data_IF_836026038271
#
_entry.id   IF_836026038271
#
_cell.length_a   1.000
_cell.length_b   1.000
_cell.length_c   1.000
_cell.angle_alpha   90.00
_cell.angle_beta   90.00
_cell.angle_gamma   90.00
#
_symmetry.space_group_name_H-M   'P 1'
#
loop_
_entity.id
_entity.type
_entity.pdbx_description
1 polymer ?
#
# COMPACT_ATOMS: atom_id res chain seq x y z
N UNK A 1 -2.05 8.62 23.60
CA UNK A 1 -2.27 7.14 23.32
C UNK A 1 -1.20 6.50 24.22
N UNK A 2 -1.98 5.33 24.40
CA UNK A 2 -0.59 4.35 25.16
C UNK A 2 0.58 3.48 24.08
N UNK A 3 1.29 3.18 24.42
CA UNK A 3 2.48 2.67 23.13
C UNK A 3 2.09 1.33 22.62
N UNK A 4 0.86 0.80 23.42
CA UNK A 4 0.17 -0.42 22.42
C UNK A 4 -1.16 -0.44 22.86
N UNK A 5 -1.69 -0.72 21.57
CA UNK A 5 -3.05 -1.05 20.99
C UNK A 5 -3.35 -2.23 20.65
N UNK A 6 -4.39 -2.58 20.30
CA UNK A 6 -5.31 -4.61 20.76
C UNK A 6 -6.38 -3.71 19.53
N UNK A 7 -5.79 -4.37 18.13
CA UNK A 7 -7.33 -4.21 17.17
C UNK A 7 -7.45 -6.04 16.98
N UNK A 8 -8.26 -6.02 16.91
CA UNK A 8 -8.70 -7.10 16.64
C UNK A 8 -8.33 -8.19 17.59
N UNK A 9 -7.37 -9.42 16.92
CA UNK A 9 -6.35 -10.31 17.53
C UNK A 9 -4.86 -9.66 17.52
N UNK A 10 -4.66 -8.49 16.79
CA UNK A 10 -3.40 -8.35 16.66
C UNK A 10 -2.74 -7.12 17.45
N UNK A 11 -1.52 -7.07 17.97
CA UNK A 11 -0.81 -6.09 18.96
C UNK A 11 -0.74 -4.97 18.00
N UNK A 12 -0.75 -3.71 18.17
CA UNK A 12 0.14 -2.42 17.36
C UNK A 12 0.45 -1.97 18.30
N UNK A 13 2.28 -1.95 18.09
CA UNK A 13 3.13 -1.20 19.04
C UNK A 13 3.71 0.58 18.07
N UNK A 14 3.70 1.30 19.37
CA UNK A 14 4.54 2.65 18.78
C UNK A 14 5.28 2.68 18.43
N UNK A 15 5.82 3.13 17.33
CA UNK A 15 7.58 2.65 16.63
C UNK A 15 8.04 4.20 17.12
N UNK A 16 9.00 4.52 17.78
CA UNK A 16 9.38 6.26 18.28
C UNK A 16 9.85 6.68 17.03
N UNK A 17 10.31 5.71 16.37
CA UNK A 17 11.37 6.36 15.44
C UNK A 17 10.33 6.39 13.79
N UNK A 18 9.53 5.61 13.82
CA UNK A 18 9.01 5.96 12.38
C UNK A 18 7.35 7.32 12.86
N UNK A 19 7.23 7.54 14.12
CA UNK A 19 6.49 8.16 14.78
C UNK A 19 4.15 7.34 14.20
N UNK A 20 4.79 5.85 14.54
CA UNK A 20 3.12 5.41 13.94
C UNK A 20 3.35 4.15 15.08
N UNK A 21 1.64 3.61 15.42
CA UNK A 21 1.49 2.30 15.77
C UNK A 21 1.83 1.46 14.30
N UNK A 22 2.35 0.37 14.69
CA UNK A 22 2.84 -0.26 13.91
C UNK A 22 2.71 -1.87 14.30
N UNK A 23 1.45 -2.31 13.37
CA UNK A 23 1.51 -3.76 13.27
C UNK A 23 1.39 -4.76 11.86
N UNK A 24 0.50 -6.00 12.07
CA UNK A 24 0.64 -7.09 10.47
C UNK A 24 -0.67 -7.65 10.72
N UNK A 25 -1.15 -7.40 9.24
CA UNK A 25 -2.23 -8.01 8.84
C UNK A 25 -2.07 -8.46 7.44
N UNK A 26 -2.84 -9.24 6.95
CA UNK A 26 -3.00 -10.11 5.35
C UNK A 26 -3.98 -8.84 4.70
N UNK A 27 -2.81 -8.45 3.59
CA UNK A 27 -3.45 -7.31 2.83
C UNK A 27 -2.98 -8.26 1.78
N UNK A 28 -3.97 -8.73 0.46
CA UNK A 28 -4.18 -9.52 -1.09
C UNK A 28 -3.11 -10.55 -0.69
N UNK A 29 -3.50 -11.14 0.17
CA UNK A 29 -2.98 -12.76 0.38
C UNK A 29 -1.87 -13.06 1.21
N UNK A 30 -0.79 -11.84 1.60
CA UNK A 30 0.10 -11.29 2.35
C UNK A 30 0.60 -10.98 3.73
N UNK A 31 1.24 -11.04 4.08
CA UNK A 31 1.88 -10.09 5.85
C UNK A 31 2.16 -8.87 5.04
N UNK A 32 1.71 -8.18 5.48
CA UNK A 32 1.57 -6.44 5.27
C UNK A 32 1.63 -5.81 6.56
N UNK A 33 2.33 -5.07 6.37
CA UNK A 33 2.78 -3.59 7.93
C UNK A 33 1.50 -2.75 7.30
N UNK A 34 0.56 -2.63 8.61
CA UNK A 34 -0.33 -1.45 8.93
C UNK A 34 0.20 -0.81 10.04
N UNK A 35 0.70 0.94 9.53
CA UNK A 35 0.64 1.55 10.05
C UNK A 35 -0.11 3.07 10.74
N UNK A 36 -0.19 3.11 11.52
CA UNK A 36 -1.51 3.40 12.39
C UNK A 36 -0.93 5.30 12.99
N UNK A 37 -1.64 5.95 12.37
CA UNK A 37 -1.18 7.44 12.64
C UNK A 37 -2.45 8.35 13.70
N UNK A 38 -2.60 8.59 14.47
CA UNK A 38 -3.81 9.28 15.73
C UNK A 38 -3.30 11.01 15.92
N UNK A 39 -3.85 11.19 15.55
CA UNK A 39 -4.22 12.74 15.88
C UNK A 39 -5.81 12.87 16.54
N UNK A 40 -6.53 11.65 16.84
CA UNK A 40 -7.65 12.13 17.80
C UNK A 40 -8.00 10.74 17.87
N UNK A 41 -8.73 10.70 19.23
CA UNK A 41 -8.68 9.52 19.88
C UNK A 41 -10.55 9.34 19.79
N UNK A 42 -11.52 10.37 18.94
CA UNK A 42 -12.77 10.20 19.00
C UNK A 42 -12.86 9.44 18.11
N UNK A 43 -14.19 8.55 17.91
CA UNK A 43 -14.75 7.49 16.89
C UNK A 43 -13.97 6.19 17.62
N UNK A 44 -14.58 5.17 16.55
CA UNK A 44 -14.40 3.95 16.91
C UNK A 44 -13.24 3.36 16.07
N UNK A 45 -12.02 3.58 16.28
CA UNK A 45 -10.53 3.32 15.72
C UNK A 45 -10.70 1.83 15.13
N UNK A 46 -11.14 0.93 16.01
CA UNK A 46 -10.77 -0.20 15.36
C UNK A 46 -11.77 -1.12 14.31
N UNK A 47 -13.00 0.07 14.35
CA UNK A 47 -14.17 -0.27 13.03
C UNK A 47 -13.74 0.71 11.73
N UNK A 48 -12.45 1.63 12.43
CA UNK A 48 -12.11 2.77 11.18
C UNK A 48 -10.87 1.63 10.38
N UNK A 49 -10.47 1.35 11.14
CA UNK A 49 -8.95 0.54 10.90
C UNK A 49 -9.30 -0.71 10.00
N UNK A 50 -10.19 -1.57 10.76
CA UNK A 50 -10.69 -2.57 10.07
C UNK A 50 -11.52 -2.39 8.36
N UNK A 51 -12.46 -1.23 8.37
CA UNK A 51 -13.29 -0.24 7.50
C UNK A 51 -12.09 -1.06 6.40
N UNK A 52 -10.85 0.36 6.30
CA UNK A 52 -10.51 0.67 5.48
C UNK A 52 -9.06 -0.40 4.77
N UNK A 53 -8.47 -1.22 5.69
CA UNK A 53 -8.10 -2.72 4.96
C UNK A 53 -8.87 -3.80 4.39
N UNK A 54 -9.98 -3.81 4.58
CA UNK A 54 -11.10 -4.59 4.38
C UNK A 54 -11.42 -3.66 2.53
N UNK A 55 -11.39 -2.83 2.74
CA UNK A 55 -11.49 -1.72 1.54
C UNK A 55 -10.44 -1.76 0.68
N UNK A 56 -9.43 -2.11 1.38
CA UNK A 56 -7.71 -2.17 0.27
C UNK A 56 -8.24 -3.23 -0.40
N UNK A 57 -9.08 -4.68 0.39
CA UNK A 57 -9.20 -6.73 0.02
C UNK A 57 -9.68 -6.32 -1.45
N UNK A 58 -10.97 -5.61 -1.10
CA UNK A 58 -12.16 -5.55 -1.89
C UNK A 58 -11.70 -4.71 -2.67
N UNK A 59 -11.05 -3.69 -3.29
CA UNK A 59 -10.56 -2.51 -4.08
C UNK A 59 -9.29 -3.02 -4.72
N UNK A 60 -8.55 -3.93 -4.40
CA UNK A 60 -7.68 -4.11 -5.72
C UNK A 60 -7.30 -4.61 -6.83
N UNK A 61 -8.52 -4.66 -8.04
CA UNK A 61 -8.23 -4.46 -9.14
C UNK A 61 -8.74 -3.16 -9.68
N UNK A 62 -9.28 -2.38 -8.88
CA UNK A 62 -9.10 -0.75 -8.81
C UNK A 62 -8.16 0.04 -8.74
N UNK A 63 -7.73 -0.38 -7.52
CA UNK A 63 -6.24 0.56 -7.20
C UNK A 63 -5.03 0.20 -8.44
N UNK A 64 -5.06 -1.46 -8.71
CA UNK A 64 -4.40 -1.48 -9.53
C UNK A 64 -3.99 -1.01 -11.07
N UNK A 65 -5.66 -1.04 -11.11
CA UNK A 65 -5.57 -0.31 -12.24
C UNK A 65 -5.63 1.06 -12.41
N UNK A 66 -6.20 1.85 -11.17
CA UNK A 66 -6.05 3.15 -11.28
C UNK A 66 -4.22 3.56 -11.77
N UNK A 67 -3.32 2.54 -10.44
CA UNK A 67 -2.02 2.59 -11.31
C UNK A 67 -1.20 3.08 -12.21
N UNK A 68 -1.77 1.76 -13.31
CA UNK A 68 -1.81 1.09 -14.91
C UNK A 68 -2.11 2.26 -15.57
N UNK A 69 -3.35 3.61 -15.42
CA UNK A 69 -3.91 4.17 -15.95
C UNK A 69 -2.97 5.24 -15.88
N UNK A 70 -2.67 5.92 -14.75
CA UNK A 70 -1.48 6.93 -14.57
C UNK A 70 0.20 6.56 -15.02
N UNK A 71 0.10 5.43 -14.94
CA UNK A 71 1.82 4.99 -15.62
C UNK A 71 1.71 3.89 -16.28
N UNK A 72 1.34 4.04 -18.11
CA UNK A 72 0.94 2.85 -18.75
C UNK A 72 1.78 2.81 -19.59
N UNK A 73 3.28 3.44 -19.54
CA UNK A 73 4.80 3.06 -19.92
C UNK A 73 5.29 2.47 -19.37
N UNK A 74 4.91 1.97 -18.10
CA UNK A 74 6.14 1.58 -16.72
C UNK A 74 5.99 0.10 -17.38
N UNK A 75 5.42 -0.86 -18.10
CA UNK A 75 5.73 -2.23 -18.63
C UNK A 75 6.67 -2.41 -19.43
N UNK A 76 6.55 -0.83 -20.45
CA UNK A 76 7.64 -0.94 -21.54
C UNK A 76 8.78 -0.81 -21.54
N UNK A 77 8.68 0.56 -20.34
CA UNK A 77 10.11 0.30 -19.29
C UNK A 77 10.82 -0.38 -18.99
N UNK A 78 9.98 -1.46 -17.84
CA UNK A 78 10.58 -2.38 -17.51
C UNK A 78 11.20 -3.48 -18.42
N UNK A 79 10.33 -3.55 -19.56
CA UNK A 79 10.68 -4.45 -21.31
C UNK A 79 12.00 -3.97 -21.75
N UNK A 80 12.33 -2.60 -21.59
CA UNK A 80 13.35 -1.79 -22.21
C UNK A 80 14.59 -1.98 -21.54
N UNK A 81 14.26 -2.23 -19.85
CA UNK A 81 15.58 -2.65 -19.05
C UNK A 81 15.93 -3.66 -18.85
N UNK A 82 14.77 -5.02 -19.29
CA UNK A 82 15.22 -6.04 -19.61
C UNK A 82 15.69 -6.78 -20.64
N UNK A 83 15.87 -5.97 -21.92
CA UNK A 83 16.44 -6.33 -22.67
C UNK A 83 17.89 -5.24 -23.09
N UNK A 84 17.97 -4.31 -22.41
CA UNK A 84 19.23 -4.09 -21.82
C UNK A 84 20.58 -4.98 -20.68
N UNK A 85 19.90 -5.14 -20.31
CA UNK A 85 20.28 -6.21 -19.20
C UNK A 85 19.96 -5.43 -17.42
N UNK A 86 19.72 -4.37 -17.97
CA UNK A 86 19.35 -3.97 -16.39
C UNK A 86 18.90 -4.11 -15.14
N UNK A 87 17.08 -5.04 -15.98
CA UNK A 87 16.71 -5.91 -15.12
C UNK A 87 16.79 -7.33 -15.25
N UNK A 88 17.05 -8.45 -14.18
CA UNK A 88 17.61 -9.63 -14.92
C UNK A 88 16.11 -10.65 -15.02
N UNK A 89 15.71 -10.79 -15.58
CA UNK A 89 14.40 -12.01 -16.32
C UNK A 89 14.53 -12.66 -17.29
N UNK A 90 14.13 -13.72 -17.59
CA UNK A 90 14.22 -14.56 -18.57
C UNK A 90 13.72 -14.20 -19.67
N UNK A 91 13.12 -12.87 -19.93
CA UNK A 91 12.08 -12.29 -21.03
C UNK A 91 11.62 -11.48 -20.55
N UNK A 92 10.56 -10.55 -21.98
CA UNK A 92 9.84 -9.50 -21.28
C UNK A 92 8.08 -10.08 -20.79
N UNK A 93 8.30 -9.30 -19.96
CA UNK A 93 6.79 -9.44 -18.94
C UNK A 93 5.85 -8.94 -19.65
N UNK A 94 4.60 -9.70 -19.26
CA UNK A 94 3.09 -9.46 -20.23
C UNK A 94 2.47 -8.40 -18.74
N UNK A 95 1.42 -7.68 -19.63
CA UNK A 95 0.69 -6.77 -18.12
C UNK A 95 0.25 -7.68 -16.85
N UNK A 96 -0.05 -9.07 -17.32
CA UNK A 96 -0.45 -9.92 -16.52
C UNK A 96 0.06 -10.57 -15.50
N UNK A 97 1.82 -10.83 -16.11
CA UNK A 97 2.64 -11.04 -15.43
C UNK A 97 3.06 -9.91 -14.29
N UNK A 98 3.27 -8.57 -15.01
CA UNK A 98 3.16 -7.36 -14.03
C UNK A 98 2.26 -7.60 -13.14
N UNK A 99 1.14 -7.80 -12.94
CA UNK A 99 -0.11 -7.24 -12.26
C UNK A 99 -0.35 -8.74 -11.45
N UNK A 100 -0.02 -9.78 -11.49
CA UNK A 100 0.34 -10.73 -10.28
C UNK A 100 1.47 -10.47 -9.53
N UNK A 101 2.92 -9.69 -10.15
CA UNK A 101 4.11 -9.40 -9.30
C UNK A 101 3.49 -8.19 -8.46
N UNK A 102 2.18 -7.45 -8.34
CA UNK A 102 2.24 -6.49 -7.37
C UNK A 102 1.68 -6.66 -6.37
N UNK A 103 2.23 -6.64 -5.25
CA UNK A 103 1.40 -6.28 -3.61
C UNK A 103 1.84 -5.27 -2.67
N UNK A 104 1.36 -4.96 -1.94
CA UNK A 104 0.66 -3.95 -0.68
C UNK A 104 2.02 -4.35 0.11
N UNK A 105 3.21 -3.43 0.20
CA UNK A 105 4.45 -3.27 0.87
C UNK A 105 3.56 -2.97 2.68
N UNK A 106 3.03 -1.82 1.94
CA UNK A 106 2.25 -1.36 3.55
C UNK A 106 1.09 -0.53 3.43
N UNK A 107 0.02 -0.06 4.47
CA UNK A 107 -0.89 0.36 4.42
C UNK A 107 -0.67 1.73 5.75
N UNK A 108 -0.72 2.63 4.96
CA UNK A 108 -0.56 3.62 6.26
C UNK A 108 -1.82 4.39 6.79
N UNK A 109 -3.15 4.59 7.72
CA UNK A 109 -4.01 4.95 8.03
C UNK A 109 -3.85 6.19 8.55
N UNK A 110 -4.62 7.33 8.34
CA UNK A 110 -4.95 9.19 9.17
C UNK A 110 -5.73 8.62 9.79
N UNK A 111 -6.30 8.45 11.51
CA UNK A 111 -7.49 8.79 12.06
C UNK A 111 -7.51 10.10 12.62
N UNK A 112 -8.11 10.94 11.95
CA UNK A 112 -8.73 12.43 13.19
C UNK A 112 -10.38 12.36 13.18
N UNK A 113 -10.69 12.11 14.36
CA UNK A 113 -11.79 11.78 14.73
C UNK A 113 -12.91 11.11 13.34
N UNK A 114 -13.82 12.24 12.47
CA UNK A 114 -14.36 11.48 11.29
C UNK A 114 -13.35 11.94 9.83
N UNK A 115 -12.57 12.33 9.73
CA UNK A 115 -11.73 13.11 8.84
C UNK A 115 -10.36 11.87 8.85
N UNK A 116 -10.52 11.00 7.80
CA UNK A 116 -9.72 9.23 7.90
C UNK A 116 -9.56 9.22 6.27
N UNK A 117 -7.99 9.18 6.50
CA UNK A 117 -7.56 8.61 4.64
C UNK A 117 -6.22 7.81 5.36
N UNK A 118 -6.07 7.45 4.20
CA UNK A 118 -4.73 6.21 4.42
C UNK A 118 -4.08 6.09 2.72
N UNK A 119 -2.73 5.53 2.95
CA UNK A 119 -2.00 5.84 1.67
C UNK A 119 -1.61 4.36 2.00
N UNK A 120 -1.41 3.27 0.47
CA UNK A 120 -1.29 2.41 0.05
C UNK A 120 -0.10 2.52 -0.58
N UNK A 121 1.20 2.16 -0.41
CA UNK A 121 2.56 1.68 -1.08
C UNK A 121 2.70 0.29 -1.32
N UNK A 122 2.58 0.28 -2.74
CA UNK A 122 2.06 -0.87 -3.80
C UNK A 122 3.83 -0.92 -3.73
N UNK A 123 4.49 -2.17 -4.31
CA UNK A 123 5.34 -2.91 -4.29
C UNK A 123 5.26 -3.63 -5.98
N UNK A 124 6.26 -4.55 -5.91
CA UNK A 124 6.84 -5.51 -7.09
C UNK A 124 7.58 -6.90 -6.69
N UNK A 125 7.48 -7.94 -7.23
CA UNK A 125 8.17 -8.96 -7.06
C UNK A 125 7.89 -9.80 -7.86
N UNK A 126 9.02 -9.73 -8.97
CA UNK A 126 10.30 -9.33 -8.61
C UNK A 126 10.39 -7.73 -8.64
N UNK A 127 11.32 -6.77 -8.18
CA UNK A 127 11.35 -5.97 -8.16
C UNK A 127 11.49 -4.87 -9.20
N UNK A 128 10.26 -4.86 -9.62
CA UNK A 128 10.05 -3.69 -11.00
C UNK A 128 9.94 -2.01 -10.73
N UNK A 129 10.36 -1.70 -9.73
CA UNK A 129 10.14 -0.52 -9.31
C UNK A 129 11.74 0.26 -8.90
N UNK A 130 12.88 -0.64 -8.80
CA UNK A 130 14.19 -0.50 -8.35
C UNK A 130 14.09 0.41 -7.45
N UNK A 131 13.68 -0.42 -6.43
CA UNK A 131 13.60 -0.18 -4.78
C UNK A 131 12.80 0.78 -4.61
N UNK A 132 12.01 1.95 -6.00
CA UNK A 132 10.81 2.57 -4.85
C UNK A 132 9.39 1.86 -4.54
N UNK A 133 8.68 2.52 -4.18
CA UNK A 133 7.67 2.03 -4.04
C UNK A 133 6.61 2.84 -4.32
N UNK A 134 5.37 2.58 -4.89
CA UNK A 134 4.21 3.26 -5.98
C UNK A 134 3.02 4.03 -4.96
N UNK A 135 2.94 5.64 -3.82
CA UNK A 135 2.32 5.56 -3.41
C UNK A 135 0.89 6.13 -3.64
N UNK A 136 -0.39 5.25 -3.36
CA UNK A 136 -1.57 5.63 -3.82
C UNK A 136 -2.40 6.55 -2.35
N UNK A 137 -2.91 7.12 -2.81
CA UNK A 137 -3.38 8.21 -1.86
C UNK A 137 -4.86 7.89 -1.83
N UNK A 138 -5.84 7.53 -0.48
CA UNK A 138 -6.94 7.36 -0.67
C UNK A 138 -7.62 7.88 0.69
N UNK A 139 -8.76 9.25 -0.20
CA UNK A 139 -9.17 10.17 0.72
C UNK A 139 -10.32 9.25 1.32
N UNK A 140 -11.06 10.52 2.55
CA UNK A 140 -12.01 10.14 3.20
C UNK A 140 -13.67 9.98 2.02
N UNK A 141 -13.73 9.88 0.93
CA UNK A 141 -14.95 9.58 0.30
C UNK A 141 -14.05 8.71 -0.76
N UNK A 142 -13.05 7.70 -0.25
CA UNK A 142 -12.28 6.73 -1.10
C UNK A 142 -11.94 6.72 -2.50
N UNK A 143 -11.96 8.18 -2.86
CA UNK A 143 -10.93 8.48 -4.49
C UNK A 143 -9.88 8.35 -4.32
N UNK A 144 -9.50 7.71 -5.31
CA UNK A 144 -7.93 7.41 -5.70
C UNK A 144 -7.22 8.16 -6.08
N UNK A 145 -5.99 8.26 -5.35
CA UNK A 145 -5.20 9.53 -6.61
C UNK A 145 -3.75 8.81 -6.88
N UNK A 146 -2.77 8.55 -7.46
CA UNK A 146 -1.65 8.30 -7.75
C UNK A 146 -0.61 9.13 -7.24
N UNK A 147 -0.02 9.07 -5.94
CA UNK A 147 1.17 9.68 -5.60
C UNK A 147 2.58 9.78 -6.38
N UNK A 148 2.45 9.26 -6.91
CA UNK A 148 3.72 8.58 -7.92
C UNK A 148 4.79 7.55 -7.08
N UNK A 149 6.27 7.59 -7.37
CA UNK A 149 7.14 6.79 -7.22
C UNK A 149 8.12 7.49 -5.75
N UNK A 150 8.13 6.75 -4.60
CA UNK A 150 8.68 6.98 -3.48
C UNK A 150 9.88 6.32 -3.09
N UNK A 151 10.79 6.37 -3.35
CA UNK A 151 12.23 5.75 -2.27
C UNK A 151 13.53 6.57 -2.01
#
# INVERSE_FOLDING_TARGET
>A
MPDKIILGNTEFVFDRKLGFHVGEWTVWDRKTKILLEFQSTEGNIGDIVLEKVNWVNDHKDTIIRAFLDENDDCIDVVNEMIEDGTLEADGKISEDEFVKALFVNNVTIFVNGSETGFYIDLDAEPDYFMGHLVCIEVDCKYKIEVGGFNG
#
